data_IF_477912729953
#
_entry.id   IF_477912729953
#
_cell.length_a   1.000
_cell.length_b   1.000
_cell.length_c   1.000
_cell.angle_alpha   90.00
_cell.angle_beta   90.00
_cell.angle_gamma   90.00
#
_symmetry.space_group_name_H-M   'P 1'
#
loop_
_entity.id
_entity.type
_entity.pdbx_description
1 polymer ?
#
# COMPACT_ATOMS: atom_id res chain seq x y z
N UNK A 1 -1.76 -12.76 40.92
CA UNK A 1 -0.99 -12.24 39.83
C UNK A 1 -0.55 -12.46 38.55
N UNK A 2 -0.60 -13.96 38.61
CA UNK A 2 -0.29 -15.01 37.68
C UNK A 2 -1.52 -15.21 36.44
N UNK A 3 -2.55 -15.26 36.80
CA UNK A 3 -3.65 -15.24 36.44
C UNK A 3 -4.02 -13.88 35.40
N UNK A 4 -3.86 -13.07 35.48
CA UNK A 4 -4.17 -11.83 34.69
C UNK A 4 -2.66 -11.71 33.50
N UNK A 5 -1.36 -12.29 33.74
CA UNK A 5 -0.51 -12.17 33.07
C UNK A 5 -0.47 -13.18 32.14
N UNK A 6 -1.07 -14.74 32.55
CA UNK A 6 -1.25 -15.35 31.23
C UNK A 6 -2.57 -15.02 30.77
N UNK A 7 -3.60 -14.58 30.75
CA UNK A 7 -4.81 -13.88 30.39
C UNK A 7 -4.18 -12.87 29.33
N UNK A 8 -3.11 -12.08 29.95
CA UNK A 8 -2.82 -11.30 28.40
C UNK A 8 -1.94 -11.06 27.43
N UNK A 9 -1.25 -12.64 27.80
CA UNK A 9 -0.51 -13.18 27.01
C UNK A 9 -1.60 -13.84 26.06
N UNK A 10 -2.70 -14.25 26.47
CA UNK A 10 -3.25 -14.95 25.11
C UNK A 10 -3.61 -13.86 24.32
N UNK A 11 -4.40 -12.95 24.84
CA UNK A 11 -5.28 -11.88 24.29
C UNK A 11 -3.74 -11.53 23.23
N UNK A 12 -2.72 -11.03 23.29
CA UNK A 12 -1.78 -11.02 22.79
C UNK A 12 -0.98 -11.98 21.60
N UNK A 13 -1.13 -13.16 22.23
CA UNK A 13 -1.52 -14.14 20.83
C UNK A 13 -2.14 -13.75 19.53
N UNK A 14 -3.71 -13.89 20.34
CA UNK A 14 -4.99 -13.69 19.27
C UNK A 14 -4.56 -12.59 18.31
N UNK A 15 -3.95 -11.06 19.07
CA UNK A 15 -3.87 -10.03 18.33
C UNK A 15 -2.54 -10.30 17.18
N UNK A 16 -1.72 -10.88 17.47
CA UNK A 16 -0.32 -11.29 17.01
C UNK A 16 -1.12 -11.92 15.46
N UNK A 17 -1.46 -13.04 15.89
CA UNK A 17 -2.11 -13.80 14.85
C UNK A 17 -2.64 -13.31 13.89
N UNK A 18 -3.71 -12.50 13.90
CA UNK A 18 -4.50 -11.41 13.13
C UNK A 18 -3.95 -10.46 12.62
N UNK A 19 -2.63 -9.86 13.31
CA UNK A 19 -1.68 -8.66 12.04
C UNK A 19 -0.90 -9.71 11.47
N UNK A 20 -0.63 -11.17 11.45
CA UNK A 20 0.48 -12.05 10.47
C UNK A 20 -0.68 -12.24 9.44
N UNK A 21 -2.08 -12.50 9.83
CA UNK A 21 -2.96 -12.55 8.44
C UNK A 21 -3.11 -11.16 7.42
N UNK A 22 -3.19 -10.02 8.46
CA UNK A 22 -3.56 -8.38 7.91
C UNK A 22 -2.02 -8.26 6.60
N UNK A 23 -1.22 -8.39 7.36
CA UNK A 23 0.68 -8.45 6.97
C UNK A 23 0.59 -9.35 5.52
N UNK A 24 -0.32 -10.58 5.23
CA UNK A 24 -0.21 -11.11 4.17
C UNK A 24 -0.93 -10.48 2.77
N UNK A 25 -2.00 -9.93 3.33
CA UNK A 25 -2.74 -9.65 2.83
C UNK A 25 -2.42 -8.17 2.13
N UNK A 26 -1.64 -7.48 3.07
CA UNK A 26 -0.60 -6.25 2.41
C UNK A 26 0.28 -6.70 1.36
N UNK A 27 0.91 -7.74 1.67
CA UNK A 27 1.97 -8.48 0.86
C UNK A 27 1.29 -8.49 -0.82
N UNK A 28 0.53 -9.52 -0.72
CA UNK A 28 -0.31 -9.65 -2.03
C UNK A 28 -0.94 -8.80 -2.66
N UNK A 29 -1.74 -7.87 -1.84
CA UNK A 29 -2.69 -6.61 -2.54
C UNK A 29 -1.31 -6.10 -2.87
N UNK A 30 0.12 -5.79 -2.46
CA UNK A 30 1.27 -5.18 -3.41
C UNK A 30 1.44 -5.26 -4.28
N UNK A 31 1.54 -6.92 -4.17
CA UNK A 31 2.08 -7.85 -5.64
C UNK A 31 1.15 -7.62 -6.57
N UNK A 32 -0.09 -7.89 -6.24
CA UNK A 32 -0.96 -7.48 -7.39
C UNK A 32 -0.86 -5.81 -8.19
N UNK A 33 -0.95 -5.00 -6.98
CA UNK A 33 -1.08 -3.88 -7.44
C UNK A 33 0.93 -3.39 -8.22
N UNK A 34 1.69 -3.90 -8.56
CA UNK A 34 2.96 -3.69 -8.94
C UNK A 34 2.67 -4.61 -9.97
N UNK A 35 1.82 -5.92 -10.33
CA UNK A 35 1.49 -6.27 -11.62
C UNK A 35 1.04 -5.36 -12.89
N UNK A 36 -0.37 -4.65 -12.06
CA UNK A 36 -1.20 -3.63 -12.67
C UNK A 36 -0.41 -2.27 -12.92
N UNK A 37 0.63 -1.96 -12.25
CA UNK A 37 1.66 -0.65 -12.57
C UNK A 37 2.92 -0.71 -13.71
N UNK A 38 2.95 -2.19 -13.78
CA UNK A 38 3.73 -2.56 -14.98
C UNK A 38 3.46 -2.67 -16.06
N UNK A 39 2.40 -3.38 -16.18
CA UNK A 39 1.07 -3.34 -17.30
C UNK A 39 0.79 -2.08 -17.81
N UNK A 40 0.16 -0.85 -17.42
CA UNK A 40 0.30 -0.21 -17.35
C UNK A 40 1.16 0.95 -18.09
N UNK A 41 2.75 0.47 -17.61
CA UNK A 41 3.88 0.86 -18.18
C UNK A 41 4.22 0.80 -19.12
N UNK A 42 4.51 -0.40 -19.77
CA UNK A 42 3.95 -1.67 -21.20
C UNK A 42 3.56 -0.67 -22.12
N UNK A 43 1.89 -0.79 -21.58
CA UNK A 43 0.57 -0.03 -22.56
C UNK A 43 0.80 1.35 -22.57
N UNK A 44 1.48 2.16 -21.68
CA UNK A 44 2.31 3.39 -22.28
C UNK A 44 3.30 3.77 -23.04
N UNK A 45 4.30 2.89 -23.15
CA UNK A 45 5.13 2.32 -23.72
C UNK A 45 5.28 2.12 -25.47
N UNK A 46 3.75 1.47 -25.50
CA UNK A 46 4.08 0.69 -26.56
C UNK A 46 2.74 1.67 -27.66
N UNK A 47 1.98 2.69 -26.73
CA UNK A 47 1.47 4.11 -27.27
C UNK A 47 2.15 4.84 -27.61
N UNK A 48 3.01 5.45 -27.36
CA UNK A 48 3.80 6.20 -26.59
C UNK A 48 2.58 7.40 -26.00
N UNK A 49 1.94 7.10 -25.00
CA UNK A 49 1.65 7.73 -24.15
C UNK A 49 2.75 8.55 -23.21
N UNK A 50 1.81 9.58 -22.55
CA UNK A 50 3.06 10.58 -21.09
C UNK A 50 2.92 8.83 -20.30
N UNK A 51 4.17 9.07 -19.39
CA UNK A 51 4.70 8.27 -18.42
C UNK A 51 3.75 9.27 -16.75
N UNK A 52 3.30 10.47 -16.99
CA UNK A 52 2.61 11.09 -15.86
C UNK A 52 1.28 11.85 -16.23
N UNK A 53 0.25 11.34 -15.50
CA UNK A 53 -0.38 12.28 -15.55
C UNK A 53 -1.04 12.91 -14.42
N UNK A 54 -0.89 14.27 -14.60
CA UNK A 54 -0.59 14.94 -13.33
C UNK A 54 -2.12 15.08 -12.98
N UNK A 55 -3.08 15.22 -13.75
CA UNK A 55 -4.80 15.22 -13.28
C UNK A 55 -5.34 13.57 -12.42
N UNK A 56 -4.50 12.62 -13.02
CA UNK A 56 -4.87 11.29 -12.54
C UNK A 56 -4.26 11.33 -11.08
N UNK A 57 -3.07 11.61 -10.87
CA UNK A 57 -2.00 11.50 -9.74
C UNK A 57 -2.90 12.56 -8.48
N UNK A 58 -3.53 13.63 -8.46
CA UNK A 58 -4.32 14.81 -7.79
C UNK A 58 -5.17 14.17 -7.57
N UNK A 59 -5.98 13.46 -8.70
CA UNK A 59 -6.89 12.51 -8.10
C UNK A 59 -6.77 11.38 -6.70
N UNK A 60 -5.63 10.36 -7.31
CA UNK A 60 -5.57 9.68 -6.42
C UNK A 60 -5.19 9.79 -4.97
N UNK A 61 -3.98 11.09 -4.65
CA UNK A 61 -3.73 11.88 -3.74
C UNK A 61 -5.65 12.01 -2.71
N UNK A 62 -6.33 13.08 -3.20
CA UNK A 62 -7.17 13.44 -2.84
C UNK A 62 -8.42 11.81 -2.43
N UNK A 63 -8.47 10.96 -2.88
CA UNK A 63 -9.22 9.38 -2.59
C UNK A 63 -8.46 8.96 -1.48
N UNK A 64 -6.80 9.47 -1.46
CA UNK A 64 -6.63 8.40 -0.52
C UNK A 64 -6.44 9.21 1.02
N UNK A 65 -6.22 9.81 0.69
CA UNK A 65 -6.47 10.99 2.15
C UNK A 65 -8.12 10.89 2.60
N UNK A 66 -8.97 10.73 1.46
CA UNK A 66 -10.07 10.46 1.96
C UNK A 66 -10.23 8.85 2.74
N UNK A 67 -9.98 7.63 1.77
CA UNK A 67 -9.74 6.57 2.50
C UNK A 67 -9.23 6.57 3.74
N UNK A 68 -7.87 7.42 4.09
CA UNK A 68 -7.38 7.46 5.65
C UNK A 68 -8.36 7.73 6.28
N UNK A 69 -8.72 9.03 6.44
CA UNK A 69 -10.00 9.47 7.24
C UNK A 69 -10.64 8.46 7.37
N UNK A 70 -11.77 8.04 6.53
CA UNK A 70 -12.23 6.57 6.39
C UNK A 70 -12.43 5.51 7.34
N UNK A 71 -11.11 5.45 7.46
CA UNK A 71 -10.20 4.05 8.09
C UNK A 71 -9.76 4.47 9.38
N UNK A 72 -10.08 5.65 10.04
CA UNK A 72 -9.11 6.45 11.19
C UNK A 72 -7.79 6.45 10.82
N UNK A 73 -6.96 6.23 9.89
CA UNK A 73 -5.64 5.95 9.44
C UNK A 73 -5.09 7.49 9.78
N UNK A 74 -4.64 7.82 10.58
CA UNK A 74 -3.66 9.13 10.13
C UNK A 74 -3.47 9.20 8.66
N UNK A 75 -3.94 10.69 8.06
CA UNK A 75 -3.90 11.08 6.68
C UNK A 75 -2.01 10.87 5.94
N UNK A 76 -0.99 11.51 7.30
CA UNK A 76 0.12 12.06 6.93
C UNK A 76 0.90 10.75 6.47
N UNK A 77 0.46 9.48 7.23
CA UNK A 77 1.11 8.52 7.23
C UNK A 77 0.44 7.43 6.28
N UNK A 78 -1.05 8.12 5.71
CA UNK A 78 -1.39 7.53 4.78
C UNK A 78 -0.29 7.80 2.84
N UNK A 79 -0.28 8.92 3.05
CA UNK A 79 0.20 10.21 2.11
C UNK A 79 1.82 9.35 1.95
N UNK A 80 2.17 9.15 2.99
CA UNK A 80 3.92 8.68 2.75
C UNK A 80 4.21 7.15 2.67
N UNK A 81 2.72 6.31 2.60
CA UNK A 81 3.20 5.14 2.38
C UNK A 81 2.75 4.68 1.24
N UNK A 82 1.75 5.95 0.45
CA UNK A 82 1.52 5.68 -0.77
C UNK A 82 2.72 6.51 -1.53
N UNK A 83 3.33 7.26 -1.26
CA UNK A 83 4.61 7.81 -1.69
C UNK A 83 5.48 6.83 -1.88
N UNK A 84 5.77 6.42 -0.90
CA UNK A 84 6.49 5.08 -0.91
C UNK A 84 6.28 4.20 -1.95
N UNK A 85 5.28 3.95 -2.09
CA UNK A 85 4.58 2.92 -2.82
C UNK A 85 5.00 3.31 -4.65
N UNK A 86 4.61 3.96 -4.67
CA UNK A 86 4.67 4.84 -6.09
C UNK A 86 6.64 4.84 -6.52
N UNK A 87 7.25 5.52 -5.56
CA UNK A 87 8.56 5.76 -6.01
C UNK A 87 9.52 3.98 -6.02
N UNK A 88 8.79 3.54 -5.31
CA UNK A 88 9.12 1.77 -5.69
C UNK A 88 8.70 1.21 -7.26
N UNK A 89 7.42 1.47 -7.33
CA UNK A 89 7.13 1.45 -8.78
C UNK A 89 7.56 2.03 -10.02
N UNK A 90 7.84 3.24 -9.76
CA UNK A 90 9.15 4.20 -10.53
C UNK A 90 10.56 3.65 -10.55
N UNK A 91 10.81 3.12 -9.41
CA UNK A 91 12.57 3.05 -9.60
C UNK A 91 12.51 1.04 -10.31
N UNK A 92 11.85 0.41 -10.01
CA UNK A 92 11.62 -0.79 -10.83
C UNK A 92 11.26 -0.61 -12.35
N UNK A 93 10.48 0.00 -12.27
CA UNK A 93 10.50 0.56 -13.97
C UNK A 93 11.75 0.93 -14.48
N UNK A 94 12.66 2.23 -14.30
CA UNK A 94 13.98 2.17 -14.10
C UNK A 94 14.81 0.95 -14.53
N UNK A 95 14.75 -0.26 -12.99
CA UNK A 95 16.04 -0.65 -13.43
C UNK A 95 15.24 -2.33 -14.63
N UNK A 96 14.05 -2.39 -15.23
CA UNK A 96 13.56 -3.15 -15.91
C UNK A 96 13.50 -2.53 -17.36
N UNK A 97 14.01 -1.45 -17.57
CA UNK A 97 13.88 -0.52 -19.01
C UNK A 97 15.62 -1.11 -19.55
#
# INVERSE_FOLDING_TARGET
MTDAISRAAELLAGHRDSIDRLDAVLVYTLAERFSHTQAVGKLKAEHALPASDKSREATQIARLEQLAKDADLDPEFAKKFLNFVIQEVIQHHKQHQ
#
